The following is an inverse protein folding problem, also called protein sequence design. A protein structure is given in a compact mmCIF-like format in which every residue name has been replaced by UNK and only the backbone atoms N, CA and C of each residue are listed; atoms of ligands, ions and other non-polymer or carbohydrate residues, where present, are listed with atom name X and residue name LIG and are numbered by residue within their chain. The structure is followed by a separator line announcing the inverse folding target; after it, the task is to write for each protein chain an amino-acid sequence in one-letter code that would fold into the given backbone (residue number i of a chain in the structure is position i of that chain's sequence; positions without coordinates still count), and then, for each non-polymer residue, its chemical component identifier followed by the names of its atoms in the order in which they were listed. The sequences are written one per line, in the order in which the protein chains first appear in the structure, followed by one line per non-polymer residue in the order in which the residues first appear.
data_IF_878455201319
#
_entry.id   IF_878455201319
#
_cell.length_a   1.000
_cell.length_b   1.000
_cell.length_c   1.000
_cell.angle_alpha   90.00
_cell.angle_beta   90.00
_cell.angle_gamma   90.00
#
_symmetry.space_group_name_H-M   'P 1'
#
loop_
_entity.id
_entity.type
_entity.pdbx_description
1 polymer ?
#
# COMPACT_ATOMS: atom_id res chain seq x y z
N UNK A 1 -11.84 -25.49 16.44
CA UNK A 1 -11.24 -25.66 15.10
C UNK A 1 -11.28 -24.72 13.98
N UNK A 2 -10.63 -23.70 14.25
CA UNK A 2 -11.06 -22.83 13.00
C UNK A 2 -10.37 -23.27 11.20
N UNK A 3 -11.49 -23.47 10.39
CA UNK A 3 -11.22 -23.53 9.17
C UNK A 3 -10.44 -22.86 8.94
N UNK A 4 -9.31 -23.48 8.03
CA UNK A 4 -8.53 -22.50 7.21
C UNK A 4 -8.75 -22.33 6.01
N UNK A 5 -9.98 -21.39 5.87
CA UNK A 5 -10.09 -20.73 4.15
C UNK A 5 -9.21 -20.64 3.25
N UNK A 6 -9.18 -21.88 2.48
CA UNK A 6 -8.05 -21.28 1.34
C UNK A 6 -8.48 -20.67 0.64
N UNK A 7 -7.78 -19.07 0.90
CA UNK A 7 -8.37 -18.33 -0.58
C UNK A 7 -7.10 -18.23 -1.59
N UNK A 8 -7.65 -17.82 -2.70
CA UNK A 8 -6.91 -18.04 -3.72
C UNK A 8 -5.87 -16.99 -3.78
N UNK A 9 -4.45 -17.11 -4.69
CA UNK A 9 -3.30 -16.46 -4.58
C UNK A 9 -3.24 -15.45 -6.07
N UNK A 10 -3.24 -14.03 -5.84
CA UNK A 10 -3.40 -13.26 -6.45
C UNK A 10 -1.82 -12.24 -6.62
N UNK A 11 -1.56 -11.84 -7.60
CA UNK A 11 -0.75 -11.01 -7.97
C UNK A 11 -0.74 -9.79 -8.28
N UNK A 12 -1.16 -8.54 -7.46
CA UNK A 12 -1.42 -6.98 -7.64
C UNK A 12 -0.19 -7.09 -7.86
N UNK A 13 -0.56 -5.47 -8.56
CA UNK A 13 0.36 -4.44 -9.54
C UNK A 13 0.18 -2.92 -8.74
N UNK A 14 1.07 -2.69 -8.09
CA UNK A 14 1.42 -0.94 -7.57
C UNK A 14 1.43 -0.37 -9.30
N UNK A 15 0.51 0.40 -9.46
CA UNK A 15 1.31 1.99 -10.92
C UNK A 15 1.35 2.70 -10.42
N UNK A 16 2.19 3.88 -11.20
CA UNK A 16 2.63 5.40 -10.44
C UNK A 16 1.49 5.84 -10.73
N UNK A 17 0.22 5.42 -11.65
CA UNK A 17 -0.79 6.42 -11.78
C UNK A 17 -2.19 5.98 -11.46
N UNK A 18 -3.47 7.13 -11.18
CA UNK A 18 -4.42 6.55 -11.15
C UNK A 18 -5.24 6.05 -12.34
N UNK A 19 -6.36 5.35 -12.20
CA UNK A 19 -7.25 5.32 -13.28
C UNK A 19 -8.40 5.36 -13.25
N UNK A 20 -9.11 6.30 -13.45
CA UNK A 20 -10.64 6.08 -13.36
C UNK A 20 -11.40 4.99 -13.97
N UNK A 21 -11.27 4.43 -13.41
CA UNK A 21 -12.32 3.16 -13.88
C UNK A 21 -11.90 1.66 -13.21
N UNK A 22 -12.91 1.34 -12.42
CA UNK A 22 -13.48 0.45 -11.61
C UNK A 22 -13.79 -0.86 -12.15
N UNK A 23 -13.36 -1.77 -12.49
CA UNK A 23 -14.24 -3.19 -13.31
C UNK A 23 -13.11 -4.22 -13.73
N UNK A 24 -13.54 -4.77 -14.17
CA UNK A 24 -12.69 -6.42 -14.84
C UNK A 24 -11.58 -5.56 -16.06
N UNK A 25 -10.56 -5.58 -16.09
CA UNK A 25 -9.44 -5.12 -16.75
C UNK A 25 -9.00 -6.44 -17.47
N UNK A 26 -8.65 -6.30 -18.86
CA UNK A 26 -8.12 -7.51 -19.56
C UNK A 26 -6.37 -8.04 -19.23
N UNK A 27 -5.77 -7.47 -17.92
CA UNK A 27 -4.17 -7.16 -17.72
C UNK A 27 -3.64 -8.03 -18.40
N UNK A 28 -3.86 -9.23 -18.52
CA UNK A 28 -2.67 -10.40 -19.19
C UNK A 28 -2.33 -10.66 -20.74
N UNK A 29 -3.51 -9.80 -21.19
CA UNK A 29 -3.57 -9.39 -22.62
C UNK A 29 -2.88 -8.83 -22.94
N UNK A 30 -2.84 -7.40 -22.41
CA UNK A 30 -2.14 -6.12 -23.04
C UNK A 30 -0.87 -5.55 -21.72
N UNK A 31 -1.08 -6.11 -20.75
CA UNK A 31 0.37 -5.81 -20.03
C UNK A 31 1.60 -6.54 -19.88
N UNK A 32 2.27 -6.67 -20.73
CA UNK A 32 3.25 -7.45 -21.38
C UNK A 32 4.40 -7.32 -20.32
N UNK A 33 4.90 -7.76 -19.78
CA UNK A 33 5.95 -7.88 -18.59
C UNK A 33 7.22 -8.72 -19.51
N UNK A 34 8.60 -7.75 -19.57
CA UNK A 34 9.69 -8.29 -19.96
C UNK A 34 10.68 -8.23 -18.47
N UNK A 35 11.25 -9.55 -17.75
CA UNK A 35 12.47 -9.46 -17.77
C UNK A 35 14.02 -9.20 -17.81
N UNK A 36 14.40 -7.88 -17.65
CA UNK A 36 15.24 -7.04 -17.73
C UNK A 36 16.50 -7.91 -16.61
N UNK A 37 17.66 -8.56 -16.66
CA UNK A 37 18.43 -8.66 -16.02
C UNK A 37 19.48 -7.21 -16.47
N UNK A 38 20.32 -6.36 -15.40
CA UNK A 38 21.34 -5.56 -15.78
C UNK A 38 22.18 -5.83 -15.02
N UNK A 39 23.55 -6.97 -16.25
CA UNK A 39 24.49 -7.00 -16.29
C UNK A 39 25.41 -5.55 -15.92
N UNK A 40 26.23 -4.75 -15.30
CA UNK A 40 27.27 -3.89 -15.14
C UNK A 40 26.36 -2.08 -14.85
N UNK A 41 26.04 -1.37 -14.10
CA UNK A 41 25.69 -0.33 -13.68
C UNK A 41 27.11 0.23 -12.67
N UNK A 42 28.51 -0.14 -13.51
CA UNK A 42 29.29 0.48 -13.53
C UNK A 42 30.63 0.95 -14.21
N UNK A 43 30.03 1.10 -15.83
CA UNK A 43 31.03 1.75 -16.53
C UNK A 43 31.38 3.10 -16.99
N UNK A 44 32.12 3.31 -16.71
CA UNK A 44 32.97 4.63 -17.00
C UNK A 44 32.96 4.71 -18.39
N UNK A 45 32.22 5.81 -19.08
CA UNK A 45 32.87 6.53 -20.20
C UNK A 45 34.36 6.21 -21.23
N UNK A 46 34.10 5.54 -22.12
CA UNK A 46 35.54 4.91 -22.75
C UNK A 46 36.25 6.54 -23.32
N UNK A 47 36.89 6.57 -22.49
CA UNK A 47 37.89 8.02 -22.94
C UNK A 47 39.64 7.30 -23.30
N UNK A 48 39.39 6.88 -24.61
CA UNK A 48 40.86 6.78 -25.17
C UNK A 48 40.62 5.24 -25.36
N UNK A 49 42.12 4.99 -26.41
CA UNK A 49 42.53 4.03 -26.59
C UNK A 49 43.93 3.31 -26.56
N UNK A 50 44.17 1.74 -26.35
CA UNK A 50 45.27 1.01 -26.20
C UNK A 50 46.23 1.56 -25.11
N UNK A 51 46.73 0.40 -24.49
CA UNK A 51 48.28 -0.64 -24.29
C UNK A 51 48.12 -2.03 -23.75
N UNK A 52 48.86 -2.60 -24.28
CA UNK A 52 48.42 -3.77 -23.81
C UNK A 52 49.74 -3.95 -22.54
N UNK A 53 49.56 -4.97 -21.57
CA UNK A 53 50.39 -5.72 -20.82
C UNK A 53 49.85 -6.84 -19.91
N UNK A 54 49.80 -7.91 -20.05
CA UNK A 54 50.47 -9.39 -19.04
C UNK A 54 50.62 -8.87 -18.22
N UNK A 55 50.04 -9.91 -16.69
CA UNK A 55 51.08 -11.10 -15.57
C UNK A 55 50.54 -11.01 -14.31
N UNK A 56 50.19 -11.99 -14.09
CA UNK A 56 50.65 -12.76 -12.63
C UNK A 56 49.94 -12.08 -10.62
N UNK A 57 48.98 -13.44 -10.64
CA UNK A 57 48.97 -13.60 -9.41
C UNK A 57 48.20 -13.04 -8.07
N UNK A 58 47.23 -12.83 -7.53
CA UNK A 58 47.35 -13.39 -6.05
C UNK A 58 46.15 -13.17 -5.25
N UNK A 59 45.54 -14.36 -4.55
CA UNK A 59 44.72 -13.93 -3.69
C UNK A 59 42.86 -14.21 -4.13
N UNK A 60 42.08 -14.80 -3.60
CA UNK A 60 40.54 -14.80 -3.54
C UNK A 60 40.47 -13.82 -2.63
N UNK A 61 40.17 -12.62 -3.31
CA UNK A 61 39.66 -11.35 -2.66
C UNK A 61 38.08 -11.93 -2.40
N UNK A 62 37.05 -11.58 -1.61
CA UNK A 62 35.45 -11.86 -1.86
C UNK A 62 35.41 -10.99 -2.99
N UNK A 63 35.14 -11.40 -3.83
CA UNK A 63 34.17 -11.18 -5.35
C UNK A 63 32.83 -10.19 -4.31
N UNK A 64 33.06 -9.13 -4.74
CA UNK A 64 32.06 -8.75 -4.38
C UNK A 64 30.57 -9.23 -5.88
N UNK A 65 29.84 -10.04 -4.97
CA UNK A 65 28.90 -10.60 -6.12
C UNK A 65 28.13 -9.69 -7.13
N UNK A 66 29.15 -8.92 -7.73
CA UNK A 66 28.29 -8.17 -8.82
C UNK A 66 26.81 -8.42 -9.06
N UNK A 67 25.85 -7.59 -7.95
CA UNK A 67 24.42 -8.02 -7.88
C UNK A 67 23.66 -7.84 -8.99
N UNK A 68 23.33 -8.80 -9.99
CA UNK A 68 22.63 -8.13 -11.07
C UNK A 68 21.28 -7.87 -10.56
N UNK A 69 21.01 -7.27 -10.90
CA UNK A 69 19.14 -6.30 -10.67
C UNK A 69 18.71 -6.93 -11.26
N UNK A 70 17.68 -7.73 -11.69
CA UNK A 70 16.32 -8.06 -12.41
C UNK A 70 15.46 -7.38 -12.03
N UNK A 71 14.89 -6.39 -12.83
CA UNK A 71 14.14 -5.17 -13.01
C UNK A 71 13.06 -6.18 -13.90
N UNK A 72 11.75 -5.69 -14.15
CA UNK A 72 10.48 -5.54 -15.02
C UNK A 72 10.31 -4.57 -15.89
N UNK A 73 10.13 -4.74 -16.51
CA UNK A 73 9.52 -3.93 -17.88
C UNK A 73 8.18 -3.60 -18.64
N UNK A 74 7.73 -2.62 -18.54
CA UNK A 74 6.36 -2.76 -19.48
C UNK A 74 6.06 -1.16 -20.19
N UNK A 75 5.27 -1.25 -20.90
CA UNK A 75 4.72 -0.24 -21.07
C UNK A 75 3.20 0.17 -20.80
N UNK A 76 2.68 0.69 -20.62
CA UNK A 76 0.98 1.47 -20.35
C UNK A 76 0.98 3.09 -20.65
N UNK A 77 -0.16 2.97 -21.78
CA UNK A 77 -0.25 3.94 -22.54
C UNK A 77 0.92 4.93 -23.52
N UNK A 78 1.53 4.04 -23.56
CA UNK A 78 3.03 4.61 -24.65
C UNK A 78 4.30 4.97 -23.31
N UNK A 79 3.85 4.88 -22.44
CA UNK A 79 5.08 5.16 -21.43
C UNK A 79 5.86 4.02 -20.97
N UNK A 80 7.00 4.05 -20.81
CA UNK A 80 7.76 3.23 -19.97
C UNK A 80 7.47 2.67 -18.10
N UNK A 81 7.37 1.55 -18.12
CA UNK A 81 7.47 1.47 -16.33
C UNK A 81 8.35 0.57 -16.16
N UNK A 82 8.94 0.34 -15.08
CA UNK A 82 10.02 -0.50 -14.50
C UNK A 82 9.16 -0.67 -13.24
N UNK A 83 9.60 -2.17 -12.70
CA UNK A 83 8.86 -2.72 -11.65
C UNK A 83 9.85 -3.51 -11.08
N UNK A 84 9.53 -3.44 -9.91
CA UNK A 84 10.50 -4.02 -9.08
C UNK A 84 9.33 -5.45 -8.39
N UNK A 85 10.01 -6.40 -7.46
CA UNK A 85 8.81 -7.21 -7.54
C UNK A 85 9.28 -6.93 -5.59
N UNK A 86 8.21 -6.69 -5.02
CA UNK A 86 8.52 -6.67 -3.29
C UNK A 86 7.63 -7.56 -2.88
N UNK A 87 8.25 -8.15 -1.82
CA UNK A 87 7.76 -9.14 -0.66
C UNK A 87 7.20 -8.56 0.39
N UNK A 88 5.80 -9.44 0.55
CA UNK A 88 5.57 -8.58 1.86
C UNK A 88 6.59 -9.34 3.01
N UNK A 89 6.38 -8.51 4.13
CA UNK A 89 7.13 -8.68 5.49
C UNK A 89 7.22 -10.43 6.36
N UNK A 90 7.84 -10.29 6.87
CA UNK A 90 7.90 -11.79 7.41
C UNK A 90 7.08 -11.81 8.45
N UNK A 91 5.90 -12.85 8.40
CA UNK A 91 4.82 -13.16 9.45
C UNK A 91 3.84 -12.11 9.03
N UNK A 92 3.31 -11.70 7.53
CA UNK A 92 2.38 -10.86 7.22
C UNK A 92 1.81 -11.19 5.78
N UNK A 93 0.75 -11.11 6.01
CA UNK A 93 0.46 -11.93 4.37
C UNK A 93 -0.49 -10.69 3.83
N UNK A 94 -0.67 -10.12 2.76
CA UNK A 94 -1.32 -9.62 1.61
C UNK A 94 -2.95 -10.17 1.73
N UNK A 95 -3.88 -9.26 1.59
CA UNK A 95 -5.55 -9.78 1.61
C UNK A 95 -5.86 -8.62 0.82
N UNK A 96 -6.99 -9.49 -0.31
CA UNK A 96 -7.86 -8.15 -0.81
C UNK A 96 -9.25 -8.78 0.12
N UNK A 97 -9.86 -7.79 0.38
CA UNK A 97 -11.39 -7.56 0.86
C UNK A 97 -12.11 -7.14 0.06
N UNK A 98 -13.26 -7.60 -0.27
CA UNK A 98 -14.48 -6.52 -0.91
C UNK A 98 -15.13 -6.38 -0.06
N UNK A 99 -16.15 -5.04 0.05
CA UNK A 99 -16.94 -4.87 1.04
C UNK A 99 -18.79 -5.62 0.50
N UNK A 100 -19.04 -6.20 1.82
CA UNK A 100 -20.59 -6.76 1.09
C UNK A 100 -21.42 -5.53 0.25
N UNK A 101 -21.90 -5.40 -0.61
CA UNK A 101 -22.56 -4.30 -1.24
C UNK A 101 -24.64 -4.48 -1.01
N UNK A 102 -24.21 -4.79 0.41
CA UNK A 102 -26.04 -4.81 0.82
C UNK A 102 -26.54 -3.55 1.45
N UNK A 103 -25.61 -2.84 2.22
CA UNK A 103 -25.82 -1.98 3.05
C UNK A 103 -26.03 -0.23 1.94
N UNK A 104 -26.86 -0.27 0.91
CA UNK A 104 -27.17 1.03 0.22
C UNK A 104 -27.94 1.90 1.70
N UNK A 105 -27.95 2.57 2.26
CA UNK A 105 -28.57 3.46 2.82
C UNK A 105 -29.08 4.01 2.09
N UNK A 106 -30.97 4.21 1.89
CA UNK A 106 -31.70 4.46 1.72
C UNK A 106 -31.43 6.11 2.29
N UNK A 107 -30.78 7.15 1.32
CA UNK A 107 -31.03 8.43 1.14
C UNK A 107 -33.00 9.01 1.49
N UNK A 108 -32.53 8.66 3.10
CA UNK A 108 -33.89 9.54 3.67
C UNK A 108 -34.01 10.65 2.97
N UNK A 109 -35.62 10.91 2.24
CA UNK A 109 -35.16 12.77 1.89
C UNK A 109 -35.50 13.29 2.43
N UNK A 110 -34.56 13.74 3.63
CA UNK A 110 -34.53 14.92 4.75
C UNK A 110 -34.80 16.32 3.54
N UNK A 111 -35.75 16.59 3.81
CA UNK A 111 -36.42 18.22 3.58
C UNK A 111 -35.57 19.19 4.09
N UNK A 112 -34.57 19.77 3.30
CA UNK A 112 -33.63 21.29 4.05
C UNK A 112 -35.29 21.97 4.89
N UNK A 113 -34.62 22.11 5.98
CA UNK A 113 -35.82 23.45 6.62
C UNK A 113 -35.40 24.43 5.87
N UNK A 114 -36.20 25.29 5.37
CA UNK A 114 -36.43 26.59 5.36
C UNK A 114 -35.56 27.94 6.01
N UNK A 115 -34.62 28.51 5.36
CA UNK A 115 -34.06 29.70 6.08
C UNK A 115 -35.36 30.76 6.68
N UNK A 116 -36.04 30.78 7.87
CA UNK A 116 -36.47 32.06 8.00
C UNK A 116 -36.34 32.94 9.68
N UNK A 117 -35.39 34.03 9.03
CA UNK A 117 -34.84 35.27 10.33
C UNK A 117 -36.47 35.43 11.23
N UNK A 118 -36.67 35.88 12.25
CA UNK A 118 -36.46 37.16 12.81
C UNK A 118 -35.70 37.52 13.60
N UNK A 119 -35.24 38.91 13.72
CA UNK A 119 -35.88 39.82 14.59
C UNK A 119 -35.36 39.71 16.02
N UNK A 120 -34.59 40.15 16.97
CA UNK A 120 -34.33 40.83 18.23
C UNK A 120 -35.49 41.27 18.90
N UNK A 121 -35.26 40.77 20.20
CA UNK A 121 -35.85 41.52 21.52
C UNK A 121 -35.20 40.49 22.84
N UNK A 122 -34.69 41.52 23.49
CA UNK A 122 -34.60 41.25 24.65
C UNK A 122 -34.55 40.16 25.64
N UNK A 123 -33.72 40.01 26.84
CA UNK A 123 -32.87 39.87 27.81
C UNK A 123 -34.20 39.18 28.66
N UNK A 124 -34.26 38.11 29.59
CA UNK A 124 -34.38 37.82 31.01
C UNK A 124 -33.66 36.78 31.28
N UNK A 125 -32.81 36.49 31.85
CA UNK A 125 -31.95 35.64 32.99
C UNK A 125 -32.64 34.63 33.51
N UNK A 126 -33.19 33.74 33.06
CA UNK A 126 -33.35 33.03 34.37
C UNK A 126 -32.88 30.98 34.29
N UNK A 127 -31.93 31.02 35.96
CA UNK A 127 -31.11 29.83 35.66
C UNK A 127 -31.90 28.64 35.28
N UNK A 128 -31.88 27.52 34.59
CA UNK A 128 -31.55 26.22 34.54
C UNK A 128 -30.74 25.68 34.48
N UNK A 129 -30.23 25.15 35.44
CA UNK A 129 -28.84 23.73 35.67
C UNK A 129 -29.65 22.62 34.89
N UNK A 130 -29.39 22.29 33.76
CA UNK A 130 -29.33 20.81 33.55
C UNK A 130 -28.39 19.80 34.08
N UNK A 131 -28.36 19.20 35.46
CA UNK A 131 -27.44 18.08 34.97
C UNK A 131 -28.02 16.88 34.25
N UNK A 132 -26.99 16.63 33.31
CA UNK A 132 -27.77 15.12 32.56
C UNK A 132 -25.93 14.60 32.32
N UNK A 133 -25.06 14.11 33.29
CA UNK A 133 -24.21 13.21 33.19
C UNK A 133 -24.51 11.65 33.06
N UNK A 134 -25.85 11.25 32.50
CA UNK A 134 -25.93 9.94 32.66
C UNK A 134 -26.30 9.35 31.10
N UNK A 135 -25.37 10.02 30.12
CA UNK A 135 -25.72 8.85 28.67
C UNK A 135 -24.37 8.49 28.12
N UNK A 136 -23.24 8.64 28.98
CA UNK A 136 -21.52 8.17 28.04
C UNK A 136 -21.59 6.85 27.72
N UNK A 137 -22.48 5.83 27.75
CA UNK A 137 -22.15 4.28 27.65
C UNK A 137 -22.38 3.77 26.69
N UNK A 138 -24.18 4.55 26.05
CA UNK A 138 -24.58 3.75 25.05
C UNK A 138 -23.96 4.12 23.49
N UNK A 139 -23.31 5.24 23.29
CA UNK A 139 -22.63 5.29 21.94
C UNK A 139 -21.51 4.71 21.39
N UNK A 140 -20.93 4.27 22.84
CA UNK A 140 -19.53 3.24 22.48
C UNK A 140 -20.37 1.81 22.02
N UNK A 141 -21.55 1.48 22.14
CA UNK A 141 -22.40 0.24 22.31
C UNK A 141 -23.01 -0.04 20.97
N UNK A 142 -23.24 1.23 20.52
CA UNK A 142 -23.98 1.33 18.48
C UNK A 142 -22.98 1.57 17.90
N UNK A 143 -21.85 2.63 17.99
CA UNK A 143 -21.07 2.40 16.79
C UNK A 143 -20.35 0.72 16.52
N UNK A 144 -20.27 -0.18 17.18
CA UNK A 144 -19.83 -1.36 16.70
C UNK A 144 -20.39 -2.33 16.13
N UNK A 145 -21.62 -1.84 15.97
CA UNK A 145 -22.58 -2.83 15.34
C UNK A 145 -22.83 -2.27 14.08
N UNK A 146 -21.98 -1.39 13.57
CA UNK A 146 -22.55 -0.92 12.36
C UNK A 146 -21.20 -1.11 11.02
N UNK A 147 -20.31 -1.78 11.70
CA UNK A 147 -19.07 -2.00 10.44
C UNK A 147 -19.08 -2.76 9.44
N UNK A 148 -19.31 -2.06 8.31
CA UNK A 148 -19.57 -2.25 6.96
C UNK A 148 -18.57 -4.15 6.81
N UNK A 149 -19.59 -5.25 6.73
CA UNK A 149 -18.80 -6.45 6.96
C UNK A 149 -18.39 -6.78 5.37
N UNK A 150 -16.90 -7.00 5.79
CA UNK A 150 -15.34 -7.40 4.64
C UNK A 150 -15.34 -8.22 4.37
N UNK A 151 -15.50 -8.84 3.02
CA UNK A 151 -15.51 -10.73 3.11
C UNK A 151 -13.90 -10.76 2.42
N UNK A 152 -12.92 -11.64 3.00
CA UNK A 152 -11.77 -11.52 2.06
C UNK A 152 -12.15 -12.39 0.63
N UNK A 153 -10.86 -11.75 -0.40
CA UNK A 153 -11.64 -12.35 -1.61
C UNK A 153 -10.04 -13.60 -2.31
N UNK A 154 -9.00 -12.96 -2.01
CA UNK A 154 -7.81 -13.33 -2.78
C UNK A 154 -6.93 -13.03 -1.40
N UNK A 155 -5.65 -13.36 -1.21
CA UNK A 155 -4.36 -13.42 -0.82
C UNK A 155 -3.30 -13.27 -2.12
N UNK A 156 -1.91 -12.50 -1.15
CA UNK A 156 -0.75 -12.42 -1.77
C UNK A 156 0.27 -12.50 -1.02
N UNK A 157 1.52 -12.94 -1.43
CA UNK A 157 2.58 -12.86 -0.51
C UNK A 157 4.09 -11.86 -1.37
N UNK A 158 3.42 -11.04 -2.46
CA UNK A 158 4.57 -10.48 -3.30
C UNK A 158 3.55 -9.60 -4.23
N UNK A 159 4.07 -8.42 -4.21
CA UNK A 159 3.40 -7.30 -5.10
C UNK A 159 4.03 -6.75 -6.40
N UNK A 160 4.22 -6.40 -7.29
CA UNK A 160 5.22 -5.58 -8.14
C UNK A 160 4.62 -4.20 -7.92
N UNK A 161 5.79 -3.37 -8.07
CA UNK A 161 5.41 -1.83 -8.14
C UNK A 161 6.26 -1.68 -9.11
N UNK A 162 5.61 -0.69 -9.36
CA UNK A 162 5.99 0.07 -10.64
C UNK A 162 6.60 1.55 -10.66
N UNK A 163 7.56 2.00 -11.13
CA UNK A 163 7.82 3.17 -11.77
C UNK A 163 7.58 3.87 -13.12
N UNK A 164 7.19 5.32 -12.93
CA UNK A 164 7.91 5.50 -14.71
C UNK A 164 9.09 5.84 -14.82
N UNK A 165 9.62 5.67 -16.44
CA UNK A 165 10.94 5.99 -16.61
C UNK A 165 11.53 5.77 -16.07
N UNK A 166 12.05 5.71 -15.11
CA UNK A 166 13.51 6.28 -13.91
C UNK A 166 13.16 4.51 -13.47
N UNK A 167 14.38 3.95 -13.29
CA UNK A 167 14.78 3.01 -12.28
C UNK A 167 14.89 3.30 -11.03
N UNK A 168 13.71 3.30 -10.02
CA UNK A 168 13.43 3.57 -8.75
C UNK A 168 14.69 2.15 -7.78
N UNK A 169 14.89 3.09 -7.06
CA UNK A 169 16.42 2.55 -6.27
C UNK A 169 15.09 2.04 -5.64
N UNK A 170 15.04 0.52 -4.54
CA UNK A 170 14.39 0.41 -3.67
C UNK A 170 14.22 0.71 -2.15
N UNK A 171 15.03 1.07 -2.16
CA UNK A 171 15.31 1.94 -0.52
C UNK A 171 14.64 3.37 -0.59
N UNK A 172 14.85 4.22 -1.76
CA UNK A 172 14.78 5.46 -1.67
C UNK A 172 12.64 5.02 -1.58
N UNK A 173 12.19 4.46 -2.24
CA UNK A 173 10.64 4.41 -1.78
C UNK A 173 9.85 4.43 -1.02
N UNK A 174 8.68 4.93 -1.16
CA UNK A 174 8.34 5.46 0.42
C UNK A 174 7.02 4.07 0.78
N UNK A 175 6.62 3.13 -0.52
CA UNK A 175 5.83 1.77 0.09
C UNK A 175 7.02 0.80 0.56
N UNK A 176 7.82 0.57 -0.16
CA UNK A 176 8.98 -0.12 0.37
C UNK A 176 9.48 0.19 2.10
N UNK A 177 9.73 1.76 2.04
CA UNK A 177 10.43 2.17 3.04
C UNK A 177 9.03 1.79 4.31
N UNK A 178 8.14 2.23 4.46
CA UNK A 178 6.83 1.99 4.82
C UNK A 178 6.71 0.24 5.55
N UNK A 179 6.81 -0.55 4.24
CA UNK A 179 6.70 -1.85 4.72
C UNK A 179 7.92 -2.38 5.57
N UNK A 180 8.74 -2.15 5.46
CA UNK A 180 9.91 -2.71 5.89
C UNK A 180 10.27 -1.83 7.66
N UNK A 181 10.13 -0.79 7.48
CA UNK A 181 10.13 -0.09 8.64
C UNK A 181 9.33 -0.01 9.73
N UNK A 182 8.02 1.03 9.03
CA UNK A 182 6.74 1.00 10.04
C UNK A 182 6.64 -0.38 10.56
N UNK A 183 6.44 -1.48 9.63
CA UNK A 183 6.23 -2.76 10.76
C UNK A 183 6.74 -3.32 11.62
N UNK A 184 7.86 -3.30 11.47
CA UNK A 184 9.15 -3.72 12.38
C UNK A 184 9.01 -2.64 13.85
N UNK A 185 9.31 -1.10 13.49
CA UNK A 185 8.82 -0.33 14.67
C UNK A 185 7.33 -0.28 15.21
N UNK A 186 6.10 -0.72 14.32
CA UNK A 186 4.92 -0.61 14.95
C UNK A 186 5.12 -2.39 16.07
N UNK A 187 5.60 -3.21 15.53
CA UNK A 187 5.67 -4.54 16.54
C UNK A 187 6.49 -4.12 17.65
N UNK A 188 7.68 -3.08 17.80
CA UNK A 188 8.08 -2.73 19.54
C UNK A 188 7.60 -1.58 19.73
N UNK A 189 6.57 -0.46 19.36
CA UNK A 189 5.94 0.52 19.95
C UNK A 189 4.69 -0.69 20.64
N UNK A 190 4.24 -1.47 20.08
CA UNK A 190 2.99 -2.53 20.76
C UNK A 190 3.73 -3.41 21.38
N UNK A 191 5.04 -4.20 21.57
CA UNK A 191 5.85 -4.91 22.53
C UNK A 191 4.77 -4.61 23.67
N UNK A 192 3.97 -5.35 24.09
CA UNK A 192 4.09 -5.66 26.21
C UNK A 192 5.13 -6.66 26.62
N UNK A 193 5.67 -6.01 27.62
CA UNK A 193 7.08 -6.77 28.45
C UNK A 193 6.64 -8.11 28.66
N UNK A 194 6.52 -9.26 29.37
CA UNK A 194 6.09 -10.41 29.33
C UNK A 194 6.71 -10.14 31.07
N UNK A 195 5.91 -9.80 32.11
CA UNK A 195 6.31 -9.01 33.15
C UNK A 195 6.54 -10.33 34.41
N UNK A 196 7.89 -10.68 34.74
CA UNK A 196 8.57 -12.03 35.13
C UNK A 196 9.32 -11.80 36.53
#
# INVERSE_FOLDING_TARGET
MASSISLPSCSPNLMPFHIDYDGPAPISTFLRVEEHVTENLDEPVPDGPKAESSTTAAGPAPSLARRAASYLVSSFRGRTLHGTQIDVPAGYTGLVLKGVDGLKKEKGKGKAPQAHSPSRATRRSARNRCDDDEDMEEYEAATQSLAPVLNPTAQFSSFVLWHPDTLGREKDDEYVRSLNEWTKLSELIHYIPDDT
#
